data_IF_931895895550
#
_entry.id   IF_931895895550
#
_cell.length_a   1.000
_cell.length_b   1.000
_cell.length_c   1.000
_cell.angle_alpha   90.00
_cell.angle_beta   90.00
_cell.angle_gamma   90.00
#
_symmetry.space_group_name_H-M   'P 1'
#
loop_
_entity.id
_entity.type
_entity.pdbx_description
1 polymer ?
#
# COMPACT_ATOMS: atom_id res chain seq x y z
N UNK A 1 5.66 -2.11 -21.13
CA UNK A 1 5.36 -2.89 -20.04
C UNK A 1 4.15 -3.50 -19.91
N UNK A 2 4.39 -4.97 -19.15
CA UNK A 2 3.08 -5.09 -18.62
C UNK A 2 2.76 -5.52 -17.03
N UNK A 3 2.07 -4.88 -16.62
CA UNK A 3 2.13 -4.42 -15.31
C UNK A 3 0.98 -5.33 -14.62
N UNK A 4 0.41 -6.03 -15.58
CA UNK A 4 -0.36 -7.69 -15.02
C UNK A 4 0.55 -8.60 -15.26
N UNK A 5 1.72 -8.84 -14.87
CA UNK A 5 2.70 -9.88 -14.84
C UNK A 5 2.29 -9.90 -13.47
N UNK A 6 3.28 -11.29 -12.83
CA UNK A 6 3.54 -11.42 -11.09
C UNK A 6 5.30 -11.00 -11.01
N UNK A 7 5.16 -9.73 -10.87
CA UNK A 7 6.36 -8.94 -10.58
C UNK A 7 6.16 -8.03 -9.36
N UNK A 8 7.08 -7.65 -8.40
CA UNK A 8 7.03 -7.12 -7.17
C UNK A 8 7.25 -5.41 -8.19
N UNK A 9 6.48 -4.84 -7.54
CA UNK A 9 6.91 -3.41 -7.67
C UNK A 9 8.38 -2.50 -6.88
N UNK A 10 9.11 -1.65 -7.86
CA UNK A 10 10.39 -1.39 -6.95
C UNK A 10 10.08 -1.33 -5.22
N UNK A 11 9.21 -0.95 -5.04
CA UNK A 11 8.84 -0.31 -3.64
C UNK A 11 8.72 -1.23 -2.85
N UNK A 12 8.98 -3.00 -3.01
CA UNK A 12 8.36 -3.80 -2.58
C UNK A 12 9.49 -4.27 -2.71
N UNK A 13 10.20 -4.41 -4.07
CA UNK A 13 11.05 -5.59 -3.66
C UNK A 13 12.37 -4.85 -3.58
N UNK A 14 13.00 -3.48 -3.41
CA UNK A 14 14.46 -2.82 -3.05
C UNK A 14 14.19 -2.85 -1.25
N UNK A 15 14.96 -2.42 -0.84
CA UNK A 15 15.69 -2.36 0.50
C UNK A 15 15.22 -0.91 0.48
N UNK A 16 14.74 -0.18 2.15
CA UNK A 16 14.50 0.89 2.45
C UNK A 16 14.88 1.16 3.85
N UNK A 17 14.82 2.20 4.64
CA UNK A 17 14.88 2.40 6.00
C UNK A 17 14.41 1.48 6.44
N UNK A 18 14.70 1.23 7.77
CA UNK A 18 13.63 0.60 8.65
C UNK A 18 12.94 -0.58 8.27
N UNK A 19 12.99 -0.85 7.33
CA UNK A 19 12.58 -2.11 6.38
C UNK A 19 12.16 -3.55 6.93
N UNK A 20 12.72 -3.71 8.26
CA UNK A 20 12.62 -4.63 9.33
C UNK A 20 11.01 -4.45 9.85
N UNK A 21 10.61 -3.28 10.04
CA UNK A 21 9.41 -3.09 10.65
C UNK A 21 8.24 -2.36 9.51
N UNK A 22 9.07 -1.62 8.52
CA UNK A 22 8.27 -0.43 7.69
C UNK A 22 7.97 -1.20 6.26
N UNK A 23 7.16 -1.45 5.86
CA UNK A 23 7.13 -1.82 4.37
C UNK A 23 7.07 -0.94 3.14
N UNK A 24 6.40 0.17 3.09
CA UNK A 24 6.44 0.91 2.57
C UNK A 24 5.82 2.51 3.01
N UNK A 25 6.32 3.78 2.56
CA UNK A 25 6.31 5.30 2.57
C UNK A 25 5.53 5.60 0.81
N UNK A 26 4.33 6.38 1.38
CA UNK A 26 3.24 5.96 0.58
C UNK A 26 3.07 7.88 0.37
N UNK A 27 3.56 8.47 -0.42
CA UNK A 27 2.34 10.44 -0.59
C UNK A 27 1.72 9.81 -1.42
N UNK A 28 0.13 10.89 -1.77
CA UNK A 28 -0.46 11.10 -2.29
C UNK A 28 -1.09 12.29 -2.57
N UNK A 29 -1.10 13.00 -4.02
CA UNK A 29 -1.91 13.93 -3.84
C UNK A 29 -3.46 14.24 -4.71
N UNK A 30 -4.25 15.25 -4.07
CA UNK A 30 -5.53 15.17 -4.59
C UNK A 30 -5.33 16.26 -5.32
N UNK A 31 -5.78 16.94 -7.03
CA UNK A 31 -5.88 17.67 -7.48
C UNK A 31 -6.90 17.65 -8.84
N UNK A 32 -7.72 18.58 -8.73
CA UNK A 32 -8.64 19.62 -9.67
C UNK A 32 -8.29 19.91 -10.77
N UNK A 33 -8.77 20.36 -11.84
CA UNK A 33 -8.86 20.83 -13.08
C UNK A 33 -9.39 22.20 -12.69
N UNK A 34 -8.96 23.78 -12.65
CA UNK A 34 -9.48 24.68 -12.81
C UNK A 34 -10.60 24.98 -14.04
N UNK A 35 -11.90 25.02 -13.38
CA UNK A 35 -12.93 25.42 -14.83
C UNK A 35 -13.46 24.32 -15.06
N UNK A 36 -13.38 23.17 -14.52
CA UNK A 36 -13.95 21.79 -14.58
C UNK A 36 -14.82 20.93 -13.70
N UNK A 37 -16.19 20.34 -14.00
CA UNK A 37 -16.81 19.68 -13.03
C UNK A 37 -16.06 18.60 -12.32
N UNK A 38 -15.87 18.68 -11.04
CA UNK A 38 -14.91 17.29 -10.36
C UNK A 38 -15.79 15.53 -10.26
N UNK A 39 -14.75 14.72 -11.40
CA UNK A 39 -15.10 13.61 -11.38
C UNK A 39 -16.53 12.65 -10.77
N UNK A 40 -16.59 13.39 -9.13
CA UNK A 40 -17.64 12.90 -8.67
C UNK A 40 -19.03 13.34 -9.08
N UNK A 41 -19.04 14.16 -10.11
CA UNK A 41 -20.45 14.91 -10.46
C UNK A 41 -20.46 14.88 -12.02
N UNK A 42 -19.06 14.58 -12.88
CA UNK A 42 -19.22 14.58 -14.16
C UNK A 42 -18.17 13.81 -14.42
N UNK A 43 -17.92 12.78 -14.89
CA UNK A 43 -16.65 12.12 -15.63
C UNK A 43 -16.51 12.29 -17.02
N UNK A 44 -15.69 12.93 -17.91
CA UNK A 44 -15.41 13.23 -19.21
C UNK A 44 -13.71 12.52 -19.69
N UNK A 45 -13.93 11.60 -20.27
CA UNK A 45 -12.73 10.96 -20.96
C UNK A 45 -12.22 12.12 -21.68
N UNK A 46 -12.62 13.14 -22.24
CA UNK A 46 -11.79 14.41 -22.87
C UNK A 46 -10.75 14.84 -21.55
N UNK A 47 -10.87 14.74 -20.37
CA UNK A 47 -10.03 15.53 -19.07
C UNK A 47 -9.08 14.68 -19.16
N UNK A 48 -9.24 12.99 -19.46
CA UNK A 48 -8.49 11.81 -19.13
C UNK A 48 -7.36 12.33 -20.61
N UNK A 49 -8.10 11.85 -21.47
CA UNK A 49 -6.43 12.42 -22.40
C UNK A 49 -5.76 13.51 -22.91
N UNK A 50 -6.49 14.86 -21.99
CA UNK A 50 -5.78 16.21 -22.20
C UNK A 50 -4.68 16.27 -20.90
N UNK A 51 -4.97 15.27 -19.68
CA UNK A 51 -4.28 15.36 -18.98
C UNK A 51 -3.47 14.36 -19.17
N UNK A 52 -3.17 13.30 -19.83
CA UNK A 52 -2.39 12.12 -20.11
C UNK A 52 -1.17 12.57 -21.57
N UNK A 53 -1.60 13.54 -22.67
CA UNK A 53 -0.60 14.57 -23.61
C UNK A 53 -0.14 15.35 -22.57
N UNK A 54 -0.05 15.94 -21.25
CA UNK A 54 0.89 16.46 -20.19
C UNK A 54 1.97 15.23 -20.26
N UNK A 55 2.12 13.66 -19.93
CA UNK A 55 3.25 12.64 -19.79
C UNK A 55 3.70 12.49 -20.98
N UNK A 56 5.20 12.20 -21.51
CA UNK A 56 5.74 11.77 -21.91
C UNK A 56 5.66 9.60 -21.97
N UNK A 57 6.64 9.46 -23.19
CA UNK A 57 6.64 8.17 -23.00
C UNK A 57 6.87 7.19 -21.98
N UNK A 58 7.32 7.60 -20.58
CA UNK A 58 7.75 7.22 -20.02
C UNK A 58 6.59 6.72 -18.54
N UNK A 59 5.85 7.13 -19.20
CA UNK A 59 4.16 6.55 -18.51
C UNK A 59 3.34 5.74 -19.42
N UNK A 60 2.95 4.64 -18.92
CA UNK A 60 2.61 3.78 -19.49
C UNK A 60 0.49 4.13 -19.06
N UNK A 61 0.18 4.57 -20.11
CA UNK A 61 -1.53 4.33 -19.99
C UNK A 61 -2.15 3.86 -19.65
N UNK A 62 -3.16 3.40 -19.19
CA UNK A 62 -4.01 2.21 -19.22
C UNK A 62 -5.47 3.15 -18.66
N UNK A 63 -6.67 3.27 -19.60
CA UNK A 63 -7.63 3.20 -19.58
C UNK A 63 -8.79 2.18 -18.85
N UNK A 64 -9.33 2.10 -17.97
CA UNK A 64 -10.34 1.21 -16.91
C UNK A 64 -11.41 0.68 -18.07
N UNK A 65 -12.01 1.64 -18.92
CA UNK A 65 -12.61 0.70 -19.99
C UNK A 65 -12.31 -0.21 -20.86
N UNK A 66 -10.75 -0.01 -20.92
CA UNK A 66 -9.95 -1.35 -21.85
C UNK A 66 -9.70 -2.42 -21.60
N UNK A 67 -10.05 -2.52 -20.10
CA UNK A 67 -8.99 -3.71 -19.16
C UNK A 67 -10.10 -4.27 -18.38
N UNK A 68 -10.29 -6.06 -18.52
CA UNK A 68 -10.98 -6.65 -17.55
C UNK A 68 -11.12 -6.32 -15.96
N UNK A 69 -12.15 -6.69 -15.22
CA UNK A 69 -12.08 -6.87 -13.71
C UNK A 69 -10.75 -7.33 -13.63
N UNK A 70 -10.87 -8.94 -13.69
CA UNK A 70 -9.27 -9.25 -13.20
C UNK A 70 -7.79 -8.82 -13.23
N UNK A 71 -7.78 -7.75 -14.76
CA UNK A 71 -6.53 -6.67 -14.40
C UNK A 71 -7.02 -5.56 -13.70
N UNK A 72 -7.77 -4.83 -13.10
CA UNK A 72 -8.28 -3.97 -12.48
C UNK A 72 -7.94 -4.48 -11.04
N UNK A 73 -8.35 -5.66 -10.85
CA UNK A 73 -8.24 -6.36 -9.53
C UNK A 73 -6.92 -6.27 -9.13
N UNK A 74 -5.73 -6.64 -10.09
CA UNK A 74 -4.18 -6.88 -9.98
C UNK A 74 -3.81 -5.62 -10.08
N UNK A 75 -4.49 -4.63 -10.53
CA UNK A 75 -3.52 -3.06 -10.25
C UNK A 75 -4.16 -2.39 -8.67
N UNK A 76 -5.32 -3.33 -8.11
CA UNK A 76 -5.72 -2.92 -6.70
C UNK A 76 -4.51 -3.74 -5.88
N UNK A 77 -4.70 -5.17 -6.01
CA UNK A 77 -3.40 -5.87 -5.25
C UNK A 77 -2.64 -5.19 -5.10
N UNK A 78 -1.90 -4.98 -6.25
CA UNK A 78 -0.59 -4.45 -6.26
C UNK A 78 -0.62 -2.35 -5.64
N UNK A 79 -1.85 -2.04 -5.43
CA UNK A 79 -1.59 -0.96 -4.87
C UNK A 79 -1.65 0.31 -5.77
N UNK A 80 -1.63 0.15 -6.68
CA UNK A 80 -1.70 0.56 -7.82
C UNK A 80 -2.77 1.83 -8.33
N UNK A 81 -3.85 1.16 -7.90
CA UNK A 81 -5.08 2.03 -7.86
C UNK A 81 -6.21 1.95 -7.05
N UNK A 82 -6.77 2.44 -6.83
CA UNK A 82 -7.92 2.63 -5.48
C UNK A 82 -8.91 1.60 -5.76
N UNK A 83 -9.90 0.76 -5.23
CA UNK A 83 -11.17 0.10 -5.05
C UNK A 83 -11.78 1.20 -5.48
N UNK A 84 -12.05 2.07 -5.48
CA UNK A 84 -12.79 2.94 -5.82
C UNK A 84 -12.47 3.27 -7.27
N UNK A 85 -11.88 3.46 -7.85
CA UNK A 85 -11.29 3.60 -9.33
C UNK A 85 -11.40 2.01 -10.18
N UNK A 86 -11.42 1.17 -9.38
CA UNK A 86 -11.60 -0.20 -10.03
C UNK A 86 -13.35 -0.33 -10.34
N UNK A 87 -14.10 0.04 -9.55
CA UNK A 87 -15.78 -0.40 -9.26
C UNK A 87 -16.44 0.78 -9.88
N UNK A 88 -16.33 2.10 -9.96
CA UNK A 88 -16.30 3.31 -10.36
C UNK A 88 -16.40 4.33 -10.72
N UNK A 89 -15.29 4.46 -11.86
CA UNK A 89 -14.82 4.96 -12.63
C UNK A 89 -14.71 4.79 -14.01
N UNK A 90 -15.85 4.98 -15.27
CA UNK A 90 -16.44 4.75 -16.13
C UNK A 90 -15.21 4.96 -17.10
N UNK A 91 -14.90 6.48 -17.05
CA UNK A 91 -14.00 7.04 -18.18
C UNK A 91 -12.89 7.16 -16.89
N UNK A 92 -12.01 6.54 -15.69
CA UNK A 92 -11.33 6.48 -15.50
C UNK A 92 -9.65 5.88 -15.83
N UNK A 93 -8.99 5.94 -15.52
CA UNK A 93 -7.75 5.58 -16.17
C UNK A 93 -6.84 5.96 -15.32
N UNK A 94 -5.18 5.46 -15.10
CA UNK A 94 -3.90 5.36 -14.69
C UNK A 94 -2.70 5.24 -15.20
N UNK A 95 -1.62 6.19 -15.16
CA UNK A 95 -0.58 6.54 -15.76
C UNK A 95 0.25 5.77 -15.03
N UNK A 96 1.40 5.02 -15.38
CA UNK A 96 2.29 4.37 -14.98
C UNK A 96 3.69 4.12 -15.13
N UNK A 97 4.63 4.53 -14.00
CA UNK A 97 5.93 4.50 -14.91
C UNK A 97 6.57 3.21 -14.59
N UNK A 98 7.86 2.51 -15.65
CA UNK A 98 8.00 1.47 -15.52
C UNK A 98 8.05 0.44 -14.29
N UNK A 99 8.68 1.14 -13.12
CA UNK A 99 9.30 0.71 -11.76
C UNK A 99 8.30 0.53 -10.92
N UNK A 100 7.03 0.79 -11.39
CA UNK A 100 5.73 0.95 -10.49
C UNK A 100 5.52 1.58 -9.23
N UNK A 101 6.60 2.43 -9.03
CA UNK A 101 6.60 2.91 -7.85
C UNK A 101 6.00 4.72 -7.69
N UNK A 102 5.15 5.10 -9.32
CA UNK A 102 4.31 6.13 -9.76
C UNK A 102 3.18 5.85 -10.24
N UNK A 103 2.31 6.17 -9.52
CA UNK A 103 0.85 5.91 -10.19
C UNK A 103 0.00 7.32 -9.92
N UNK A 104 -0.16 7.51 -11.53
CA UNK A 104 -1.72 8.92 -11.31
C UNK A 104 -2.52 8.33 -12.13
N UNK A 105 -3.47 7.94 -10.88
CA UNK A 105 -5.18 7.76 -11.14
C UNK A 105 -6.08 9.04 -11.74
N UNK A 106 -6.51 9.28 -12.85
CA UNK A 106 -7.25 9.78 -13.83
C UNK A 106 -8.76 9.83 -13.45
N UNK A 107 -9.49 10.86 -13.04
CA UNK A 107 -10.99 10.92 -13.13
C UNK A 107 -11.43 9.83 -12.06
N UNK A 108 -10.93 9.79 -10.75
CA UNK A 108 -11.13 8.85 -9.59
C UNK A 108 -12.20 9.78 -9.10
N UNK A 109 -11.78 9.88 -7.37
CA UNK A 109 -12.73 10.94 -6.62
C UNK A 109 -12.71 12.43 -7.26
N UNK A 110 -10.97 12.57 -7.46
CA UNK A 110 -10.48 13.74 -7.93
C UNK A 110 -9.93 13.97 -9.31
N UNK A 111 -9.70 14.72 -10.19
CA UNK A 111 -9.23 14.81 -11.69
C UNK A 111 -7.98 14.48 -11.70
N UNK A 112 -6.96 14.12 -10.67
CA UNK A 112 -5.55 13.44 -10.64
C UNK A 112 -5.78 13.49 -9.09
N UNK A 113 -4.53 11.84 -8.98
CA UNK A 113 -4.23 11.44 -7.79
C UNK A 113 -3.08 11.31 -7.82
N UNK A 114 -2.41 11.89 -7.71
CA UNK A 114 -0.62 11.68 -7.92
C UNK A 114 -0.24 10.61 -7.15
N UNK A 115 0.39 9.68 -6.76
CA UNK A 115 0.48 8.58 -5.97
C UNK A 115 2.51 8.57 -5.81
N UNK A 116 3.05 8.64 -5.11
CA UNK A 116 4.06 8.20 -5.37
C UNK A 116 4.78 6.87 -4.08
N UNK A 117 5.74 6.17 -4.38
CA UNK A 117 5.84 4.58 -3.51
C UNK A 117 6.85 4.55 -3.16
N UNK A 118 7.60 4.46 -1.86
CA UNK A 118 8.98 4.08 -1.41
C UNK A 118 9.33 3.36 -0.46
N UNK A 119 10.59 1.88 -0.44
CA UNK A 119 10.35 1.00 0.46
C UNK A 119 10.64 1.79 1.41
N UNK A 120 10.56 1.04 2.98
CA UNK A 120 10.80 1.54 3.80
C UNK A 120 10.27 2.60 4.44
N UNK A 121 10.95 3.45 5.35
CA UNK A 121 10.67 4.89 6.21
C UNK A 121 11.39 6.03 5.08
N UNK A 122 10.63 6.43 4.19
CA UNK A 122 11.01 7.53 3.15
C UNK A 122 10.65 8.49 2.57
N UNK A 123 9.66 8.84 3.72
CA UNK A 123 8.37 10.01 3.44
C UNK A 123 8.98 10.81 2.51
N UNK A 124 9.76 11.21 2.74
CA UNK A 124 10.66 12.87 1.68
C UNK A 124 11.30 12.42 0.55
N UNK A 125 10.94 11.24 0.66
CA UNK A 125 12.04 10.94 -0.85
C UNK A 125 10.64 10.45 -1.61
N UNK A 126 9.47 10.13 -1.15
CA UNK A 126 8.04 10.22 -1.76
C UNK A 126 7.47 11.43 -1.84
N UNK A 127 7.66 12.24 -1.10
CA UNK A 127 7.39 13.73 -1.03
C UNK A 127 7.87 15.01 -2.68
N UNK A 128 9.08 14.45 -2.13
CA UNK A 128 9.97 14.85 -3.19
C UNK A 128 9.30 14.43 -4.66
N UNK A 129 9.01 13.17 -4.78
CA UNK A 129 9.03 12.71 -5.96
C UNK A 129 7.28 13.19 -6.60
N UNK A 130 6.10 13.14 -5.31
CA UNK A 130 5.31 13.96 -5.55
C UNK A 130 4.91 15.08 -6.08
N UNK A 131 5.86 15.81 -5.41
CA UNK A 131 6.24 17.22 -5.86
C UNK A 131 6.63 17.86 -6.95
N UNK A 132 7.07 16.86 -7.40
CA UNK A 132 8.24 17.18 -8.88
C UNK A 132 7.07 17.06 -9.75
N UNK A 133 6.56 15.80 -10.04
CA UNK A 133 5.43 15.71 -10.66
C UNK A 133 4.75 16.49 -10.85
N UNK A 134 3.90 16.97 -9.38
CA UNK A 134 2.76 17.79 -9.26
C UNK A 134 2.88 19.45 -9.73
N UNK A 135 4.46 19.59 -9.68
CA UNK A 135 4.76 20.95 -10.06
C UNK A 135 5.23 20.81 -11.83
N UNK A 136 5.34 20.22 -12.14
CA UNK A 136 5.29 19.56 -13.84
C UNK A 136 3.94 19.72 -14.55
N UNK A 137 2.99 19.10 -13.34
CA UNK A 137 1.80 19.29 -14.34
C UNK A 137 1.20 20.53 -14.02
N UNK A 138 1.79 21.51 -13.12
CA UNK A 138 0.55 22.39 -13.04
C UNK A 138 1.47 23.99 -13.93
N UNK A 139 2.53 23.63 -14.05
CA UNK A 139 3.33 24.73 -15.31
C UNK A 139 1.99 24.33 -16.43
N UNK A 140 1.57 23.20 -16.78
CA UNK A 140 1.33 22.53 -18.36
C UNK A 140 -0.96 22.94 -17.64
N UNK A 141 -1.05 22.44 -16.56
CA UNK A 141 -2.46 22.88 -15.87
C UNK A 141 -3.26 22.99 -15.33
N UNK A 142 -3.99 24.13 -15.37
CA UNK A 142 -4.42 25.00 -14.36
C UNK A 142 -5.19 24.28 -13.31
N UNK A 143 -4.67 24.05 -11.60
CA UNK A 143 -5.77 23.33 -10.82
C UNK A 143 -6.35 24.34 -10.05
N UNK A 144 -7.76 24.23 -9.28
CA UNK A 144 -8.51 24.75 -9.12
C UNK A 144 -8.13 24.78 -7.45
N UNK A 145 -7.72 26.49 -7.15
CA UNK A 145 -6.68 26.73 -6.13
C UNK A 145 -7.74 27.93 -5.41
N UNK A 146 -8.03 27.51 -4.13
CA UNK A 146 -8.31 28.72 -3.85
C UNK A 146 -7.00 29.51 -2.29
N UNK A 147 -7.08 30.95 -2.31
CA UNK A 147 -5.94 31.40 -1.24
C UNK A 147 -6.07 31.19 0.02
N UNK A 148 -7.66 30.85 0.91
CA UNK A 148 -7.60 30.94 1.57
C UNK A 148 -7.70 29.29 2.05
N UNK A 149 -8.23 28.05 0.93
CA UNK A 149 -8.35 27.26 1.42
C UNK A 149 -7.34 26.16 0.77
N UNK A 150 -6.34 26.61 0.03
CA UNK A 150 -5.50 25.53 -0.74
C UNK A 150 -6.33 24.97 -1.48
N UNK A 151 -5.76 23.44 -2.41
CA UNK A 151 -6.08 22.72 -3.17
C UNK A 151 -7.75 22.37 -3.16
N UNK A 152 -7.88 22.82 -3.87
CA UNK A 152 -10.36 22.19 -3.72
C UNK A 152 -10.15 20.43 -4.45
N UNK A 153 -11.02 19.81 -3.49
CA UNK A 153 -10.77 18.54 -3.58
C UNK A 153 -12.27 17.92 -3.30
N UNK A 154 -12.35 17.20 -3.97
CA UNK A 154 -14.16 16.20 -3.64
C UNK A 154 -14.41 15.67 -2.64
N UNK A 155 -13.34 15.26 -1.92
CA UNK A 155 -13.63 15.04 -0.45
C UNK A 155 -12.77 16.26 0.52
N UNK A 156 -13.66 16.55 1.31
CA UNK A 156 -13.53 17.90 2.64
C UNK A 156 -12.46 17.23 3.53
N UNK A 157 -12.13 16.44 3.34
CA UNK A 157 -10.70 15.79 4.17
C UNK A 157 -9.94 16.15 3.64
N UNK A 158 -9.49 16.48 2.58
CA UNK A 158 -8.69 16.28 1.54
C UNK A 158 -7.85 18.01 1.12
N UNK A 159 -9.07 19.18 1.52
CA UNK A 159 -8.85 20.28 1.05
C UNK A 159 -7.34 21.19 1.87
N UNK A 160 -6.93 21.61 1.38
CA UNK A 160 -5.93 22.56 1.84
C UNK A 160 -4.70 21.82 0.78
N UNK A 161 -3.74 20.96 1.32
CA UNK A 161 -2.81 20.51 0.65
C UNK A 161 -3.16 19.60 -0.51
N UNK A 162 -3.96 19.06 -0.27
CA UNK A 162 -4.46 18.02 -1.02
C UNK A 162 -3.76 16.98 -0.49
N UNK A 163 -2.70 16.52 0.15
CA UNK A 163 -2.02 15.17 0.22
C UNK A 163 -2.58 14.40 1.42
N UNK A 164 -1.89 13.07 1.25
CA UNK A 164 -2.33 12.52 2.78
C UNK A 164 -0.94 11.18 2.22
N UNK A 165 0.05 11.56 3.15
CA UNK A 165 0.80 10.84 4.04
C UNK A 165 0.60 9.61 4.71
N UNK A 166 1.42 8.31 4.01
CA UNK A 166 0.63 6.65 4.78
C UNK A 166 2.07 5.98 4.79
N UNK A 167 2.62 5.71 5.42
CA UNK A 167 3.53 4.36 5.92
C UNK A 167 2.91 3.08 6.35
N UNK A 168 3.08 2.17 5.58
CA UNK A 168 2.82 0.44 6.12
C UNK A 168 3.68 -0.50 7.06
N UNK A 169 3.56 -0.55 8.18
CA UNK A 169 3.95 -1.47 8.78
C UNK A 169 3.45 -2.50 9.78
N UNK A 170 4.37 -3.92 9.96
CA UNK A 170 4.69 -4.85 10.41
C UNK A 170 4.79 -4.72 11.85
N UNK A 171 3.17 -4.62 12.81
CA UNK A 171 3.72 -4.88 13.89
C UNK A 171 3.00 -6.24 15.20
N UNK A 172 3.93 -7.14 14.53
CA UNK A 172 3.26 -8.34 16.13
C UNK A 172 3.77 -8.54 16.86
N UNK A 173 4.86 -7.77 17.17
CA UNK A 173 5.39 -7.44 18.52
C UNK A 173 4.21 -6.77 19.46
N UNK A 174 4.16 -5.74 19.21
CA UNK A 174 2.96 -4.93 20.10
C UNK A 174 1.51 -5.46 19.83
N UNK A 175 1.35 -6.51 18.93
CA UNK A 175 0.08 -7.28 18.76
C UNK A 175 0.09 -8.31 19.76
N UNK A 176 1.22 -9.18 19.22
CA UNK A 176 1.58 -10.41 20.46
C UNK A 176 1.95 -9.58 21.91
N UNK A 177 2.49 -9.04 22.32
CA UNK A 177 2.92 -8.19 23.64
C UNK A 177 1.42 -7.26 24.23
N UNK A 178 0.00 -6.83 23.77
CA UNK A 178 -0.96 -6.72 23.87
C UNK A 178 -1.00 -5.01 23.67
N UNK A 179 0.31 -4.78 23.27
CA UNK A 179 0.73 -3.17 23.36
C UNK A 179 -0.18 -1.84 22.39
N UNK A 180 -0.66 -2.89 21.76
CA UNK A 180 -1.51 -2.58 20.21
C UNK A 180 -1.91 -1.56 20.19
N UNK A 181 -2.68 -1.80 21.17
CA UNK A 181 -4.45 -1.05 21.48
C UNK A 181 -3.77 0.45 22.37
N UNK A 182 -3.05 0.94 23.08
CA UNK A 182 -2.62 1.98 23.66
C UNK A 182 -2.06 2.73 23.00
N UNK A 183 -0.88 2.07 21.65
CA UNK A 183 0.07 2.97 20.72
C UNK A 183 -0.96 3.26 19.84
N UNK A 184 -1.96 2.63 19.27
CA UNK A 184 -3.20 3.09 18.27
C UNK A 184 -4.03 4.63 19.08
N UNK A 185 -3.99 4.39 20.21
CA UNK A 185 -4.90 5.15 20.91
C UNK A 185 -4.06 6.56 20.69
N UNK A 186 -2.65 6.75 21.28
CA UNK A 186 -1.73 7.79 21.50
C UNK A 186 -1.14 8.30 20.09
N UNK A 187 -1.33 7.33 18.83
CA UNK A 187 -1.56 7.76 17.75
C UNK A 187 -2.90 9.13 16.94
N UNK A 188 -3.61 8.45 17.72
CA UNK A 188 -4.88 8.95 17.22
C UNK A 188 -5.39 10.60 18.12
N UNK A 189 -4.68 10.96 19.43
CA UNK A 189 -4.23 11.53 20.25
C UNK A 189 -3.74 12.75 19.62
N UNK A 190 -2.86 12.18 18.82
CA UNK A 190 -1.92 12.84 17.78
C UNK A 190 -2.38 13.50 16.51
N UNK A 191 -3.50 13.05 16.11
CA UNK A 191 -4.46 13.92 14.84
C UNK A 191 -4.38 12.75 13.53
N UNK A 192 -3.06 11.54 13.63
CA UNK A 192 -3.21 10.65 12.93
C UNK A 192 -4.44 9.32 13.12
N UNK A 193 -4.71 8.64 11.91
CA UNK A 193 -5.44 7.69 11.71
C UNK A 193 -4.76 6.28 11.64
N UNK A 194 -4.95 5.05 12.13
CA UNK A 194 -4.45 3.91 11.80
C UNK A 194 -5.66 3.16 11.25
N UNK A 195 -5.29 2.20 10.65
CA UNK A 195 -6.04 1.47 9.96
C UNK A 195 -5.24 0.03 9.38
N UNK A 196 -6.28 -1.23 9.32
CA UNK A 196 -5.72 -2.12 9.09
C UNK A 196 -5.62 -2.25 7.06
N UNK A 197 -5.13 -3.40 6.77
CA UNK A 197 -4.86 -3.20 5.21
C UNK A 197 -6.00 -3.23 4.66
N UNK A 198 -7.10 -3.95 5.10
CA UNK A 198 -8.63 -3.87 4.52
C UNK A 198 -9.59 -3.71 4.98
N UNK A 199 -9.52 -2.31 5.35
CA UNK A 199 -10.33 -0.85 5.66
C UNK A 199 -10.16 -0.47 6.90
N UNK A 200 -11.49 0.65 6.94
CA UNK A 200 -12.08 0.91 8.59
C UNK A 200 -12.85 -0.24 9.13
N UNK A 201 -12.44 -0.36 10.27
CA UNK A 201 -13.16 -0.96 11.36
C UNK A 201 -12.81 -2.53 11.62
N UNK A 202 -11.90 -3.36 10.59
CA UNK A 202 -10.89 -4.49 10.17
C UNK A 202 -10.15 -4.32 11.38
N UNK A 203 -10.12 -5.76 12.18
CA UNK A 203 -8.50 -6.20 12.65
C UNK A 203 -7.64 -6.69 11.77
N UNK A 204 -6.45 -5.50 11.83
CA UNK A 204 -5.68 -5.89 10.63
C UNK A 204 -5.28 -7.61 10.80
N UNK A 205 -5.40 -8.22 9.37
CA UNK A 205 -4.76 -9.51 8.94
C UNK A 205 -3.25 -9.27 8.83
N UNK A 206 -2.52 -9.97 9.68
CA UNK A 206 -1.31 -9.95 9.36
C UNK A 206 -0.36 -9.25 9.81
N UNK A 207 -0.95 -8.94 11.16
CA UNK A 207 -0.26 -7.30 12.02
C UNK A 207 0.06 -6.24 10.90
N UNK A 208 -0.33 -5.82 9.90
CA UNK A 208 0.33 -5.13 9.23
C UNK A 208 -0.78 -3.72 9.35
N UNK A 209 -0.34 -2.82 9.59
CA UNK A 209 -0.80 -1.53 9.60
C UNK A 209 -0.43 -0.67 9.12
N UNK A 210 -1.44 0.61 8.47
CA UNK A 210 -1.20 1.80 7.80
C UNK A 210 -1.51 2.52 9.26
N UNK A 211 -0.43 3.83 8.80
CA UNK A 211 -0.39 5.19 9.80
C UNK A 211 -0.69 6.06 8.16
N UNK A 212 -1.35 7.35 8.98
CA UNK A 212 -1.60 8.47 8.03
C UNK A 212 -1.83 9.64 8.31
N UNK A 213 -1.88 10.99 7.79
CA UNK A 213 -2.21 12.24 8.72
C UNK A 213 -3.99 12.19 8.36
N UNK A 214 -4.14 12.96 8.94
CA UNK A 214 -5.65 13.17 8.90
C UNK A 214 -6.19 14.71 8.54
N UNK A 215 -5.05 15.26 9.10
CA UNK A 215 -5.84 16.92 9.06
C UNK A 215 -4.29 17.03 7.50
N UNK A 216 -4.70 17.68 6.83
CA UNK A 216 -4.13 18.72 5.37
C UNK A 216 -4.65 20.23 5.28
N UNK A 217 -5.57 20.93 6.18
CA UNK A 217 -6.23 22.29 6.05
C UNK A 217 -4.80 22.91 7.51
N UNK A 218 -3.93 23.79 7.14
CA UNK A 218 -3.14 24.68 8.19
C UNK A 218 -1.96 24.22 8.89
N UNK A 219 -1.23 23.19 7.59
CA UNK A 219 0.34 22.77 7.73
C UNK A 219 0.82 22.28 6.01
N UNK A 220 1.84 22.90 5.85
CA UNK A 220 2.54 22.27 4.85
C UNK A 220 2.75 20.68 4.68
N UNK A 221 2.91 20.22 3.48
CA UNK A 221 3.35 19.08 3.25
C UNK A 221 4.58 18.74 4.15
N UNK A 222 5.43 19.64 4.11
CA UNK A 222 6.81 19.23 5.11
C UNK A 222 7.00 18.97 6.08
N UNK A 223 5.58 19.81 6.90
CA UNK A 223 5.45 19.27 8.28
C UNK A 223 4.48 18.43 8.75
N UNK A 224 3.60 17.84 7.60
CA UNK A 224 2.91 16.81 7.49
C UNK A 224 3.88 15.79 7.48
N UNK A 225 4.92 15.28 6.60
CA UNK A 225 6.07 14.56 6.46
C UNK A 225 6.39 14.53 7.69
N UNK A 226 7.30 14.92 8.07
CA UNK A 226 8.02 15.49 9.40
C UNK A 226 7.21 15.13 10.64
N UNK A 227 5.88 15.12 10.97
CA UNK A 227 4.92 14.78 11.77
C UNK A 227 5.13 14.05 12.00
N UNK A 228 4.68 13.32 10.39
CA UNK A 228 4.52 11.69 10.80
C UNK A 228 5.61 10.92 11.03
N UNK A 229 6.75 11.04 10.32
CA UNK A 229 8.30 10.24 10.80
C UNK A 229 8.28 10.80 12.09
N UNK A 230 8.33 11.60 12.76
CA UNK A 230 8.69 11.28 14.22
C UNK A 230 7.59 10.09 15.55
N UNK A 231 6.67 10.25 14.48
CA UNK A 231 5.60 9.10 15.23
C UNK A 231 6.10 8.20 14.89
N UNK A 232 6.35 7.93 13.40
CA UNK A 232 6.63 6.53 13.13
C UNK A 232 8.31 6.24 13.84
N UNK A 233 8.90 6.15 14.02
CA UNK A 233 10.47 6.64 14.52
C UNK A 233 10.20 5.68 15.75
N UNK A 234 9.10 6.37 16.59
CA UNK A 234 8.46 6.09 17.53
C UNK A 234 8.07 4.85 18.08
N UNK A 235 7.46 4.52 17.14
CA UNK A 235 6.43 3.00 16.56
C UNK A 235 7.73 2.08 16.25
N UNK A 236 8.49 1.91 15.35
CA UNK A 236 9.32 1.05 15.03
C UNK A 236 10.27 1.34 16.42
N UNK A 237 10.81 2.17 17.12
CA UNK A 237 11.48 1.92 18.12
C UNK A 237 10.75 1.05 19.27
N UNK A 238 9.73 1.04 19.40
CA UNK A 238 8.47 0.21 20.73
C UNK A 238 8.29 -1.07 20.21
N UNK A 239 8.05 -1.36 18.80
CA UNK A 239 8.02 -2.73 17.98
C UNK A 239 9.36 -3.25 18.34
N UNK A 240 10.41 -2.75 17.88
CA UNK A 240 11.60 -3.55 17.90
C UNK A 240 12.27 -4.06 19.62
N UNK A 241 11.85 -3.18 20.49
CA UNK A 241 11.35 -3.09 21.82
C UNK A 241 10.43 -4.91 22.63
N UNK A 242 9.80 -4.73 21.76
CA UNK A 242 8.72 -5.59 22.31
C UNK A 242 9.33 -6.80 21.39
N UNK A 243 10.05 -7.01 19.89
CA UNK A 243 10.05 -8.21 19.43
C UNK A 243 11.59 -8.42 20.49
N UNK A 244 12.63 -7.61 20.87
CA UNK A 244 13.85 -7.95 21.54
C UNK A 244 13.13 -9.10 23.35
N UNK A 245 11.78 -8.38 23.75
CA UNK A 245 11.54 -8.60 24.85
C UNK A 245 10.70 -10.26 25.15
N UNK A 246 10.02 -10.87 23.56
CA UNK A 246 9.50 -11.69 23.09
C UNK A 246 10.89 -12.98 23.08
N UNK A 247 11.60 -12.45 22.66
CA UNK A 247 12.66 -13.10 22.28
C UNK A 247 13.70 -13.81 23.01
N UNK A 248 13.85 -12.31 24.10
CA UNK A 248 14.16 -13.04 25.93
C UNK A 248 13.74 -13.64 26.67
N UNK A 249 12.45 -12.94 26.69
CA UNK A 249 11.42 -14.04 27.68
C UNK A 249 10.26 -15.10 27.29
N UNK A 250 10.35 -15.09 26.30
CA UNK A 250 9.72 -16.36 25.49
C UNK A 250 10.06 -16.85 24.10
N UNK A 251 11.27 -17.40 24.71
CA UNK A 251 11.86 -17.85 22.91
C UNK A 251 11.70 -19.25 22.61
N UNK A 252 11.00 -20.01 23.27
CA UNK A 252 10.57 -21.35 22.76
C UNK A 252 9.12 -21.37 22.60
N UNK A 253 8.45 -20.78 23.06
CA UNK A 253 7.19 -19.97 22.75
C UNK A 253 6.87 -19.37 21.08
N UNK A 254 7.73 -18.60 21.14
CA UNK A 254 7.89 -17.95 19.88
C UNK A 254 8.73 -18.24 19.13
N UNK A 255 8.98 -19.28 19.02
CA UNK A 255 9.86 -20.17 18.25
C UNK A 255 9.21 -21.35 17.84
N UNK A 256 8.63 -21.65 18.67
CA UNK A 256 7.56 -23.02 18.52
C UNK A 256 6.66 -22.10 17.10
N UNK A 257 6.21 -21.52 17.80
CA UNK A 257 4.48 -20.58 17.22
C UNK A 257 5.29 -20.05 15.08
N UNK A 258 6.40 -19.92 15.44
CA UNK A 258 6.93 -19.46 13.97
C UNK A 258 7.28 -20.42 13.24
N UNK A 259 8.41 -21.99 13.70
CA UNK A 259 8.09 -23.09 12.74
C UNK A 259 6.83 -23.84 12.62
N UNK A 260 5.73 -23.70 13.76
CA UNK A 260 4.60 -23.66 13.01
C UNK A 260 4.19 -23.47 12.28
N UNK A 261 4.07 -22.40 11.94
CA UNK A 261 3.65 -21.42 10.65
C UNK A 261 4.34 -21.76 9.39
N UNK A 262 5.55 -22.12 9.83
CA UNK A 262 6.26 -22.61 8.28
C UNK A 262 6.22 -24.03 7.83
N UNK A 263 6.03 -24.54 8.94
CA UNK A 263 5.06 -25.82 8.82
C UNK A 263 4.16 -26.02 8.24
N UNK A 264 2.77 -25.24 8.77
CA UNK A 264 1.88 -25.09 7.98
C UNK A 264 1.80 -24.53 6.43
N UNK A 265 2.71 -23.73 5.89
CA UNK A 265 2.84 -23.11 4.57
C UNK A 265 3.35 -24.07 3.79
N UNK A 266 4.30 -24.42 4.23
CA UNK A 266 5.19 -25.68 3.59
C UNK A 266 4.14 -27.03 3.22
N UNK A 267 3.38 -27.20 4.41
CA UNK A 267 2.59 -28.90 3.93
C UNK A 267 1.58 -28.93 3.93
N UNK A 268 0.51 -27.56 3.76
CA UNK A 268 -0.61 -27.42 3.38
C UNK A 268 -1.37 -27.76 2.14
N UNK A 269 -2.57 -28.17 2.37
CA UNK A 269 -2.99 -28.56 0.72
C UNK A 269 -4.25 -27.88 0.61
N UNK A 270 -5.16 -27.07 1.29
CA UNK A 270 -6.04 -25.75 1.46
C UNK A 270 -5.58 -24.99 2.57
N UNK A 271 -5.87 -23.67 1.92
CA UNK A 271 -5.12 -22.46 3.09
C UNK A 271 -6.05 -21.29 3.25
N UNK A 272 -6.99 -20.73 3.74
CA UNK A 272 -7.57 -19.90 3.78
C UNK A 272 -6.97 -18.26 3.90
N UNK A 273 -7.60 -17.06 2.96
CA UNK A 273 -6.59 -16.32 3.12
C UNK A 273 -6.14 -15.80 4.60
N UNK A 274 -7.16 -15.74 5.21
CA UNK A 274 -6.73 -15.28 6.80
C UNK A 274 -5.45 -16.19 7.23
N UNK A 275 -5.71 -17.59 7.19
CA UNK A 275 -4.59 -18.21 7.94
C UNK A 275 -3.42 -18.19 7.21
N UNK A 276 -3.64 -18.07 5.88
CA UNK A 276 -2.35 -17.86 5.02
C UNK A 276 -1.47 -16.49 5.80
N UNK A 277 -2.08 -15.17 5.45
CA UNK A 277 -1.55 -14.12 6.10
C UNK A 277 -0.99 -14.28 7.49
N UNK A 278 -1.85 -14.79 8.61
CA UNK A 278 -1.61 -14.97 9.92
C UNK A 278 -0.31 -15.64 9.96
N UNK A 279 -0.19 -16.67 8.75
CA UNK A 279 1.42 -17.56 9.21
C UNK A 279 2.27 -17.00 8.25
N UNK A 280 1.83 -15.98 7.34
CA UNK A 280 3.10 -15.40 6.95
C UNK A 280 3.36 -14.11 7.84
N UNK A 281 2.76 -13.70 8.51
CA UNK A 281 3.37 -12.59 9.62
C UNK A 281 3.89 -13.19 10.54
N UNK A 282 4.25 -14.27 11.05
CA UNK A 282 4.15 -14.60 11.99
C UNK A 282 6.00 -15.48 11.36
N UNK A 283 6.18 -15.80 9.86
CA UNK A 283 7.54 -16.41 9.57
C UNK A 283 8.05 -14.87 9.01
N UNK A 284 7.24 -13.76 9.00
CA UNK A 284 8.25 -12.76 8.92
C UNK A 284 8.63 -12.04 9.85
N UNK A 285 7.81 -12.38 10.72
CA UNK A 285 8.63 -12.23 12.45
C UNK A 285 9.96 -12.98 12.21
N UNK A 286 9.78 -13.75 12.75
CA UNK A 286 10.87 -15.33 12.90
C UNK A 286 12.22 -14.47 11.42
N UNK A 287 12.04 -14.28 10.20
CA UNK A 287 13.05 -13.98 9.63
C UNK A 287 13.78 -12.46 10.23
N UNK A 288 12.89 -11.86 10.79
CA UNK A 288 13.65 -10.43 11.37
C UNK A 288 14.29 -10.75 12.78
N UNK A 289 13.57 -12.24 13.08
CA UNK A 289 14.78 -12.74 14.56
C UNK A 289 15.63 -12.98 14.26
N UNK A 290 16.17 -13.50 12.88
CA UNK A 290 17.07 -14.76 12.63
C UNK A 290 16.94 -15.77 13.15
N UNK A 291 15.58 -16.34 12.76
CA UNK A 291 15.64 -17.72 12.76
C UNK A 291 15.46 -18.42 11.47
N UNK A 292 15.01 -17.82 10.43
CA UNK A 292 15.43 -18.44 9.51
C UNK A 292 16.75 -17.18 8.23
N UNK A 293 17.68 -18.07 7.95
CA UNK A 293 18.92 -17.53 6.79
C UNK A 293 18.56 -17.30 5.78
N UNK A 294 17.41 -18.20 5.34
CA UNK A 294 17.00 -18.61 4.00
C UNK A 294 16.11 -17.84 2.91
N UNK A 295 15.36 -17.05 4.04
CA UNK A 295 13.87 -16.81 3.65
C UNK A 295 14.22 -15.40 3.70
N UNK A 296 14.44 -14.30 2.49
CA UNK A 296 14.36 -12.72 2.22
C UNK A 296 13.56 -12.36 2.52
N UNK A 297 13.48 -10.85 2.70
CA UNK A 297 12.32 -10.43 2.82
C UNK A 297 11.46 -9.63 1.99
N UNK A 298 12.33 -10.04 0.87
CA UNK A 298 11.54 -9.71 -0.91
C UNK A 298 10.72 -11.12 -0.88
N UNK A 299 11.38 -12.45 -0.52
CA UNK A 299 10.52 -13.65 -0.93
C UNK A 299 8.76 -12.92 0.22
N UNK A 300 8.94 -12.55 1.54
CA UNK A 300 8.27 -12.62 2.21
C UNK A 300 6.89 -11.56 1.24
N UNK A 301 7.65 -10.53 0.58
CA UNK A 301 6.83 -9.63 -0.04
C UNK A 301 6.11 -10.40 -1.00
N UNK A 302 6.99 -11.45 -1.82
CA UNK A 302 6.38 -12.03 -2.76
C UNK A 302 5.31 -13.21 -2.47
N UNK A 303 5.13 -13.54 -1.13
CA UNK A 303 4.37 -14.57 -0.42
C UNK A 303 2.70 -13.51 0.18
N UNK A 304 2.72 -12.59 0.46
CA UNK A 304 1.65 -11.24 0.51
C UNK A 304 1.29 -11.40 -0.66
N UNK A 305 2.01 -10.88 -2.02
CA UNK A 305 1.11 -10.39 -3.10
C UNK A 305 1.10 -11.04 -3.69
N UNK A 306 1.60 -12.46 -4.09
CA UNK A 306 1.20 -13.62 -5.25
C UNK A 306 -0.09 -14.56 -4.08
N UNK A 307 0.10 -14.33 -2.91
CA UNK A 307 -1.34 -15.35 -2.45
C UNK A 307 -2.50 -14.64 -2.68
N UNK A 308 -2.74 -12.94 -3.03
CA UNK A 308 -3.75 -12.64 -3.46
C UNK A 308 -4.97 -13.30 -4.32
N UNK A 309 -6.09 -12.73 -4.06
CA UNK A 309 -6.94 -13.70 -4.74
C UNK A 309 -6.90 -13.60 -6.57
N UNK A 310 -6.66 -11.88 -7.08
CA UNK A 310 -6.36 -11.44 -8.27
C UNK A 310 -5.39 -12.35 -9.24
N UNK A 311 -4.36 -12.30 -8.13
CA UNK A 311 -2.75 -13.30 -8.39
C UNK A 311 -3.17 -14.93 -8.81
N UNK A 312 -4.13 -14.93 -7.85
CA UNK A 312 -4.34 -16.48 -7.81
C UNK A 312 -5.59 -16.97 -9.27
N UNK A 313 -6.25 -16.11 -9.14
CA UNK A 313 -7.19 -16.26 -10.49
C UNK A 313 -5.97 -15.90 -11.21
N UNK A 314 -5.33 -15.13 -11.73
CA UNK A 314 -4.39 -15.05 -13.09
C UNK A 314 -3.59 -16.35 -13.00
N UNK A 315 -2.60 -16.90 -12.07
CA UNK A 315 -2.39 -18.21 -12.25
C UNK A 315 -2.89 -19.33 -12.78
N UNK A 316 -3.92 -19.56 -11.93
CA UNK A 316 -5.15 -20.42 -12.57
C UNK A 316 -5.74 -20.56 -14.00
N UNK A 317 -5.69 -18.86 -14.67
CA UNK A 317 -6.40 -18.86 -16.24
C UNK A 317 -8.11 -18.78 -16.43
N UNK A 318 -8.14 -19.08 -15.02
CA UNK A 318 -9.90 -19.35 -15.21
C UNK A 318 -10.74 -18.66 -13.45
N UNK A 319 -11.76 -18.48 -14.01
CA UNK A 319 -12.37 -18.04 -12.67
C UNK A 319 -12.41 -19.50 -11.51
N UNK A 320 -12.54 -18.91 -10.38
CA UNK A 320 -12.32 -20.11 -9.13
C UNK A 320 -13.32 -20.44 -8.27
N UNK A 321 -13.56 -21.40 -7.71
CA UNK A 321 -15.06 -21.37 -6.60
C UNK A 321 -13.86 -21.16 -5.59
N UNK A 322 -14.51 -21.11 -4.28
CA UNK A 322 -13.61 -20.98 -2.55
C UNK A 322 -12.69 -21.79 -2.38
N UNK A 323 -12.76 -23.10 -2.62
CA UNK A 323 -11.89 -24.22 -2.74
C UNK A 323 -10.78 -24.41 -3.35
N UNK A 324 -10.98 -24.41 -4.75
CA UNK A 324 -10.10 -23.77 -5.58
C UNK A 324 -8.73 -23.19 -5.18
N UNK A 325 -9.45 -21.68 -4.47
CA UNK A 325 -8.45 -20.56 -4.55
C UNK A 325 -7.72 -20.81 -3.34
N UNK A 326 -8.32 -21.59 -2.26
CA UNK A 326 -7.24 -22.43 -1.30
C UNK A 326 -6.59 -23.10 -1.78
N UNK A 327 -7.08 -24.53 -2.25
CA UNK A 327 -6.14 -24.81 -2.58
C UNK A 327 -4.73 -24.31 -3.71
N UNK A 328 -5.25 -23.34 -4.75
CA UNK A 328 -4.50 -22.42 -5.29
C UNK A 328 -3.53 -21.66 -4.83
N UNK A 329 -3.78 -20.99 -3.80
CA UNK A 329 -3.30 -20.34 -2.61
C UNK A 329 -2.04 -21.18 -1.89
N UNK A 330 -2.36 -22.61 -1.61
CA UNK A 330 -1.44 -23.57 -1.18
C UNK A 330 -0.81 -23.47 -1.83
N UNK A 331 -0.98 -24.33 -2.88
CA UNK A 331 0.46 -24.53 -3.84
C UNK A 331 1.14 -23.21 -4.29
N UNK A 332 0.71 -22.09 -4.63
CA UNK A 332 1.53 -21.18 -4.77
C UNK A 332 2.62 -20.22 -3.64
N UNK A 333 2.16 -21.24 -2.19
CA UNK A 333 2.68 -20.42 -1.35
C UNK A 333 3.70 -21.32 -1.42
N UNK A 334 3.62 -22.76 -1.10
CA UNK A 334 4.80 -23.79 -1.22
C UNK A 334 5.92 -23.72 -1.84
N UNK A 335 5.59 -23.40 -3.87
CA UNK A 335 6.49 -23.29 -4.78
C UNK A 335 7.13 -21.83 -4.15
N UNK A 336 6.77 -20.29 -3.50
CA UNK A 336 7.65 -19.39 -3.51
C UNK A 336 8.31 -20.25 -2.52
N UNK A 337 7.90 -20.49 -1.18
CA UNK A 337 8.70 -21.10 -0.09
C UNK A 337 9.43 -22.23 -0.37
N UNK A 338 9.25 -22.88 -1.23
CA UNK A 338 10.73 -24.20 -1.60
C UNK A 338 11.43 -24.45 -2.84
N UNK A 339 11.49 -22.89 -3.45
CA UNK A 339 12.28 -22.30 -4.38
C UNK A 339 13.75 -22.15 -3.46
N UNK A 340 14.83 -23.18 -3.55
CA UNK A 340 15.62 -22.86 -3.20
C UNK A 340 17.07 -22.03 -3.76
#
# INVERSE_FOLDING_TARGET
>A
MNVFEPRLSSWLENAGDDDDVVLSSRIRLARNLKDEQFPVYEQKEEIVDNIAEVFDDNFTLIKMNQISLLQKALLVEKHLISPYMMNKSEYGAVLLNEEENVSIMLNEEDHLRIQCMTPGLRLFDALEAALQIDGYVEEKLSYAFDKEFGYLTSCVTNIGTGMRASVMVHLPGLVTTKRIKSVIEAIRSLGFVVRGIYGEGSMPASNIFQVSNQVTLGKTETEIVEDLTQVMEQIIMQERVARTTLKQKFHIALEDRVFRSYGLLMNCRIISMKEASDAISDIRLGVELGFFEHISRQKMNELVLFSQPAFLRREAGRDMNELEEKVIRAKVIREILGDK
#
